data_IF_763168652054
#
_entry.id   IF_763168652054
#
_cell.length_a   1.000
_cell.length_b   1.000
_cell.length_c   1.000
_cell.angle_alpha   90.00
_cell.angle_beta   90.00
_cell.angle_gamma   90.00
#
_symmetry.space_group_name_H-M   'P 1'
#
loop_
_entity.id
_entity.type
_entity.pdbx_description
1 polymer ?
#
# COMPACT_ATOMS: atom_id res chain seq x y z
N UNK A 1 -2.86 25.01 -6.04
CA UNK A 1 -1.90 25.89 -5.37
C UNK A 1 -0.41 25.69 -5.67
N UNK A 2 0.56 26.50 -6.14
CA UNK A 2 1.53 26.52 -6.00
C UNK A 2 1.91 26.63 -4.67
N UNK A 3 3.14 25.74 -4.67
CA UNK A 3 4.04 25.21 -3.51
C UNK A 3 4.71 26.79 -3.47
N UNK A 4 4.39 28.04 -2.50
CA UNK A 4 5.55 29.15 -2.50
C UNK A 4 6.21 28.57 -0.63
N UNK A 5 7.72 29.28 -1.00
CA UNK A 5 8.36 28.87 -0.04
C UNK A 5 8.32 30.30 0.73
N UNK A 6 8.07 29.99 2.19
CA UNK A 6 7.43 31.26 3.58
C UNK A 6 8.88 31.25 4.05
N UNK A 7 8.95 32.21 5.01
CA UNK A 7 10.04 32.70 5.86
C UNK A 7 9.20 32.08 6.97
N UNK A 8 9.88 31.57 8.27
CA UNK A 8 9.06 31.50 9.89
C UNK A 8 8.52 32.53 10.20
N UNK A 9 8.17 33.68 9.42
CA UNK A 9 7.57 34.69 10.08
C UNK A 9 6.43 35.24 8.96
N UNK A 10 6.19 34.60 7.85
CA UNK A 10 4.95 33.89 7.77
C UNK A 10 4.15 33.44 8.13
N UNK A 11 2.45 34.20 7.84
CA UNK A 11 1.14 33.26 8.59
C UNK A 11 1.25 31.71 7.73
N UNK A 12 0.64 30.69 8.86
CA UNK A 12 0.75 29.17 8.70
C UNK A 12 -0.98 28.99 8.95
N UNK A 13 -1.22 28.18 7.80
CA UNK A 13 -2.24 28.10 7.72
C UNK A 13 -2.72 26.15 8.69
N UNK A 14 -3.80 26.73 9.54
CA UNK A 14 -4.58 25.13 10.31
C UNK A 14 -6.03 25.21 10.47
N UNK A 15 -6.81 23.95 10.97
CA UNK A 15 -7.85 24.36 11.35
C UNK A 15 -8.30 24.37 12.30
N UNK A 16 -7.92 25.29 12.95
CA UNK A 16 -8.55 25.97 14.30
C UNK A 16 -8.07 27.91 14.59
N UNK A 17 -7.62 28.32 13.43
CA UNK A 17 -7.32 30.06 13.58
C UNK A 17 -6.69 30.06 14.58
N UNK A 18 -5.94 31.47 15.00
CA UNK A 18 -5.11 32.01 15.34
C UNK A 18 -5.05 32.35 16.78
N UNK A 19 -6.24 31.49 17.64
CA UNK A 19 -6.57 32.28 19.27
C UNK A 19 -5.23 31.54 19.94
N UNK A 20 -4.43 30.25 20.03
CA UNK A 20 -3.66 29.69 20.22
C UNK A 20 -2.11 30.66 19.98
N UNK A 21 -2.20 30.72 18.73
CA UNK A 21 -0.85 31.52 18.40
C UNK A 21 -0.53 32.62 18.95
N UNK A 22 -2.01 33.94 19.24
CA UNK A 22 -2.08 35.16 19.86
C UNK A 22 -1.82 34.93 21.18
N UNK A 23 -2.30 33.73 22.25
CA UNK A 23 -1.74 33.46 23.22
C UNK A 23 -0.30 33.27 23.95
N UNK A 24 0.45 32.37 22.60
CA UNK A 24 1.78 32.44 22.85
C UNK A 24 2.46 33.82 22.29
N UNK A 25 2.36 34.56 21.51
CA UNK A 25 2.94 35.56 21.11
C UNK A 25 2.60 36.74 22.11
N UNK A 26 1.52 36.28 23.28
CA UNK A 26 1.43 37.99 24.08
C UNK A 26 2.62 37.26 25.68
N UNK A 27 2.67 35.69 25.22
CA UNK A 27 3.64 35.34 26.61
C UNK A 27 4.82 35.43 26.71
N UNK A 28 5.35 36.01 27.10
CA UNK A 28 7.19 36.37 27.15
C UNK A 28 7.20 35.25 27.57
N UNK A 29 6.84 34.49 28.13
CA UNK A 29 7.27 32.62 28.71
C UNK A 29 7.44 31.91 27.90
N UNK A 30 7.34 31.95 26.77
CA UNK A 30 7.20 31.77 25.69
C UNK A 30 8.68 31.82 24.29
N UNK A 31 9.41 33.07 24.56
CA UNK A 31 10.66 33.68 24.44
C UNK A 31 10.50 33.48 22.81
N UNK A 32 9.39 34.23 21.98
CA UNK A 32 9.54 33.97 20.73
C UNK A 32 9.41 35.35 20.09
N UNK A 33 9.94 35.50 18.89
CA UNK A 33 9.78 36.34 18.14
C UNK A 33 9.19 36.62 16.55
N UNK A 34 8.85 37.41 16.24
CA UNK A 34 8.08 37.65 14.35
C UNK A 34 8.53 39.03 13.45
N UNK A 35 9.67 39.30 14.36
CA UNK A 35 10.50 40.33 13.60
C UNK A 35 11.76 39.84 12.89
N UNK A 36 11.92 40.36 11.94
CA UNK A 36 13.03 40.07 11.30
C UNK A 36 14.18 40.93 12.06
N UNK A 37 15.66 40.35 12.40
CA UNK A 37 16.78 40.34 12.92
C UNK A 37 16.76 40.61 14.15
N UNK A 38 15.41 40.76 15.31
CA UNK A 38 15.16 40.39 16.18
C UNK A 38 16.02 39.30 16.68
N UNK A 39 16.86 39.26 18.13
CA UNK A 39 17.19 38.10 18.69
C UNK A 39 16.25 37.22 19.64
N UNK A 40 15.68 36.19 18.93
CA UNK A 40 15.14 34.85 19.77
C UNK A 40 14.27 33.95 18.98
N UNK A 41 13.47 33.24 19.25
CA UNK A 41 13.14 31.72 18.30
C UNK A 41 12.06 32.48 17.67
N UNK A 42 12.39 32.69 16.35
CA UNK A 42 11.56 33.07 15.18
C UNK A 42 10.28 32.48 15.36
N UNK A 43 8.92 32.47 15.25
CA UNK A 43 8.03 32.05 15.33
C UNK A 43 6.67 32.46 13.95
N UNK A 44 5.88 31.56 13.36
CA UNK A 44 4.98 32.19 12.67
C UNK A 44 4.24 33.45 12.91
N UNK A 45 3.75 34.36 12.61
CA UNK A 45 2.94 35.30 13.04
C UNK A 45 1.93 35.85 13.37
N UNK A 46 1.23 34.38 12.48
CA UNK A 46 -0.17 34.19 12.65
C UNK A 46 -0.34 32.55 11.84
N UNK A 47 -1.67 31.86 12.54
CA UNK A 47 -2.59 30.40 12.39
C UNK A 47 -3.78 31.28 11.34
N UNK A 48 -4.03 31.23 10.41
CA UNK A 48 -5.06 31.64 9.52
C UNK A 48 -5.95 30.21 9.71
N UNK A 49 -7.17 30.42 9.63
CA UNK A 49 -8.02 28.96 9.68
C UNK A 49 -7.87 28.86 8.20
N UNK A 50 -7.62 27.07 7.92
CA UNK A 50 -8.27 26.32 6.96
C UNK A 50 -9.16 25.34 6.98
N UNK A 51 -10.39 25.98 7.08
CA UNK A 51 -11.48 25.02 7.52
C UNK A 51 -11.27 23.49 7.00
N UNK A 52 -11.23 23.65 5.82
CA UNK A 52 -11.47 22.19 4.57
C UNK A 52 -10.20 21.12 4.78
N UNK A 53 -9.13 21.67 5.55
CA UNK A 53 -8.01 20.29 6.84
C UNK A 53 -8.99 19.18 7.41
N UNK A 54 -9.85 19.77 7.84
CA UNK A 54 -10.77 18.95 8.47
C UNK A 54 -11.93 18.44 7.97
N UNK A 55 -12.23 18.22 6.93
CA UNK A 55 -13.09 18.25 6.38
C UNK A 55 -12.32 16.71 4.74
N UNK A 56 -13.37 15.72 4.52
CA UNK A 56 -12.83 14.48 4.30
C UNK A 56 -12.73 15.37 2.50
N UNK A 57 -13.25 16.41 2.63
CA UNK A 57 -13.03 17.00 0.74
C UNK A 57 -11.44 17.56 0.65
N UNK A 58 -11.08 17.61 1.65
CA UNK A 58 -9.44 18.17 1.35
C UNK A 58 -8.76 16.54 0.88
N UNK A 59 -9.01 15.91 1.47
CA UNK A 59 -8.23 14.30 0.65
C UNK A 59 -9.38 14.04 -0.64
N UNK A 60 -9.94 14.71 -0.66
CA UNK A 60 -10.86 13.89 -2.13
C UNK A 60 -10.31 15.03 -3.40
N UNK A 61 -8.78 15.59 -3.18
CA UNK A 61 -8.50 16.71 -4.14
C UNK A 61 -7.19 15.82 -4.54
N UNK A 62 -7.35 14.44 -4.13
CA UNK A 62 -6.72 13.52 -4.92
C UNK A 62 -6.30 12.47 -4.68
N UNK A 63 -7.74 11.58 -3.58
CA UNK A 63 -8.05 10.75 -3.83
C UNK A 63 -9.85 10.36 -4.45
N UNK A 64 -9.95 11.13 -5.82
CA UNK A 64 -10.88 10.71 -6.43
C UNK A 64 -10.29 11.46 -8.09
N UNK A 65 -9.19 10.36 -8.88
CA UNK A 65 -9.25 10.80 -9.64
C UNK A 65 -9.49 10.20 -11.36
N UNK A 66 -10.01 10.96 -11.99
CA UNK A 66 -10.52 10.98 -12.94
C UNK A 66 -9.29 11.13 -14.06
N UNK A 67 -8.91 10.56 -15.19
CA UNK A 67 -8.09 11.18 -16.62
C UNK A 67 -9.03 11.72 -17.67
N UNK A 68 -7.98 12.57 -18.14
CA UNK A 68 -8.29 13.66 -19.22
C UNK A 68 -9.62 12.98 -19.69
N UNK A 69 -9.96 11.53 -20.80
CA UNK A 69 -10.84 11.24 -21.19
C UNK A 69 -12.18 10.84 -20.31
N UNK A 70 -12.09 11.33 -19.01
CA UNK A 70 -13.31 11.15 -17.80
C UNK A 70 -13.48 9.62 -17.32
N UNK A 71 -12.53 8.94 -17.57
CA UNK A 71 -12.50 7.25 -16.97
C UNK A 71 -11.71 7.42 -15.55
N UNK A 72 -12.53 7.07 -14.55
CA UNK A 72 -12.22 6.96 -13.12
C UNK A 72 -11.50 6.25 -12.93
N UNK A 73 -10.30 6.60 -12.91
CA UNK A 73 -9.37 5.57 -12.05
C UNK A 73 -8.82 5.34 -10.70
N UNK A 74 -9.35 6.07 -9.69
CA UNK A 74 -9.67 5.83 -8.33
C UNK A 74 -10.99 7.06 -7.81
N UNK A 75 -12.22 6.29 -7.11
CA UNK A 75 -12.79 6.82 -6.59
C UNK A 75 -13.33 6.61 -5.04
N UNK A 76 -12.13 6.87 -4.45
CA UNK A 76 -12.46 6.50 -2.62
C UNK A 76 -13.26 7.37 -2.01
N UNK A 77 -12.86 8.65 -2.89
CA UNK A 77 -13.96 10.03 -1.97
C UNK A 77 -15.25 9.72 -2.58
N UNK A 78 -15.91 9.36 -3.88
CA UNK A 78 -16.84 9.30 -4.33
C UNK A 78 -17.21 7.80 -3.75
N UNK A 79 -16.65 6.78 -3.39
CA UNK A 79 -17.23 5.60 -2.33
C UNK A 79 -17.26 5.93 -1.11
N UNK A 80 -17.06 6.94 -0.66
CA UNK A 80 -17.39 7.49 0.77
C UNK A 80 -18.47 8.54 0.86
N UNK A 81 -18.53 9.35 0.12
CA UNK A 81 -19.71 10.24 -0.64
C UNK A 81 -21.21 9.16 0.03
N UNK A 82 -20.76 8.00 -0.44
CA UNK A 82 -22.88 7.08 -0.14
C UNK A 82 -22.40 6.04 0.85
N UNK A 83 -21.15 6.20 1.50
CA UNK A 83 -20.95 4.94 2.66
C UNK A 83 -21.82 5.36 4.02
N UNK A 84 -21.69 3.96 4.77
CA UNK A 84 -22.37 4.40 5.75
C UNK A 84 -21.46 5.30 7.25
N UNK A 85 -20.29 5.51 7.23
CA UNK A 85 -19.69 6.36 7.64
C UNK A 85 -19.94 7.66 7.35
N UNK A 86 -20.05 7.81 6.29
CA UNK A 86 -20.08 9.29 5.88
C UNK A 86 -21.43 10.00 6.04
N UNK A 87 -22.79 9.21 6.17
CA UNK A 87 -24.22 8.96 6.79
C UNK A 87 -23.93 9.38 8.17
N UNK A 88 -23.21 8.86 8.86
CA UNK A 88 -23.04 9.79 10.36
C UNK A 88 -21.95 10.09 10.88
N UNK A 89 -21.37 10.80 9.14
CA UNK A 89 -20.46 12.54 9.73
C UNK A 89 -18.66 11.68 10.12
N UNK A 90 -18.62 10.49 9.79
CA UNK A 90 -17.04 10.37 10.33
C UNK A 90 -16.49 10.39 9.10
N UNK A 91 -15.58 11.20 9.68
CA UNK A 91 -14.08 11.93 8.42
C UNK A 91 -13.29 10.97 7.79
N UNK A 92 -13.08 10.92 6.71
CA UNK A 92 -10.93 10.45 6.37
C UNK A 92 -10.35 10.66 7.62
N UNK A 93 -10.27 11.36 8.34
CA UNK A 93 -9.25 11.83 9.06
C UNK A 93 -9.62 10.97 10.47
N UNK A 94 -10.83 10.61 10.90
CA UNK A 94 -11.20 9.75 11.78
C UNK A 94 -10.66 8.43 11.91
N UNK A 95 -10.49 7.52 10.45
CA UNK A 95 -10.20 6.55 10.53
C UNK A 95 -8.51 6.24 10.66
N UNK A 96 -8.57 7.42 9.55
CA UNK A 96 -6.89 7.62 9.32
C UNK A 96 -5.58 8.30 9.37
N UNK A 97 -6.16 9.27 10.88
CA UNK A 97 -5.29 10.21 11.56
C UNK A 97 -5.60 9.79 13.17
N UNK A 98 -6.07 8.70 13.18
CA UNK A 98 -6.88 8.67 14.86
C UNK A 98 -5.27 7.44 15.78
N UNK A 99 -5.90 7.42 16.64
CA UNK A 99 -5.06 6.02 17.41
C UNK A 99 -4.73 4.94 16.77
N UNK A 100 -5.65 4.27 16.05
CA UNK A 100 -5.61 3.24 15.35
C UNK A 100 -6.01 3.66 14.06
N UNK A 101 -4.91 2.87 13.39
CA UNK A 101 -5.02 2.91 11.85
C UNK A 101 -6.44 2.49 11.22
N UNK A 102 -7.53 2.97 10.00
CA UNK A 102 -8.37 2.28 9.83
C UNK A 102 -9.83 2.46 10.69
N UNK A 103 -9.47 2.87 11.77
CA UNK A 103 -10.65 2.73 12.56
C UNK A 103 -11.02 4.09 13.56
N UNK A 104 -11.96 4.40 12.95
CA UNK A 104 -12.27 5.74 14.05
C UNK A 104 -12.26 5.81 16.05
N UNK A 105 -11.26 5.39 16.01
CA UNK A 105 -10.99 5.09 17.71
C UNK A 105 -11.06 6.33 18.23
N UNK A 106 -10.74 7.66 17.73
CA UNK A 106 -10.40 8.70 18.20
C UNK A 106 -9.15 9.06 18.16
N UNK A 107 -8.83 10.53 19.28
CA UNK A 107 -7.30 11.00 19.10
C UNK A 107 -6.56 10.69 20.13
N UNK A 108 -5.33 10.98 20.41
CA UNK A 108 -4.74 11.78 21.53
C UNK A 108 -4.70 13.06 21.51
N UNK A 109 -4.93 13.75 22.85
CA UNK A 109 -5.23 14.67 23.03
C UNK A 109 -3.93 15.45 23.92
N UNK A 110 -3.11 16.44 23.63
CA UNK A 110 -2.10 17.19 24.11
C UNK A 110 -1.39 18.05 23.72
N UNK A 111 -0.56 18.99 24.07
CA UNK A 111 0.09 20.02 23.37
C UNK A 111 0.29 20.11 22.18
N UNK A 112 -0.03 20.70 21.17
CA UNK A 112 0.76 21.20 19.82
C UNK A 112 1.65 21.10 19.33
N UNK A 113 2.59 21.77 20.20
CA UNK A 113 3.79 22.12 20.39
C UNK A 113 4.81 22.56 21.47
N UNK A 114 5.82 22.00 21.56
CA UNK A 114 6.72 22.48 23.15
C UNK A 114 7.36 23.45 22.44
N UNK A 115 7.38 24.97 23.02
CA UNK A 115 7.75 26.27 22.48
C UNK A 115 8.91 26.64 23.76
N UNK A 116 9.98 26.81 23.50
CA UNK A 116 10.91 26.93 24.60
C UNK A 116 10.83 26.76 25.80
N UNK A 117 10.82 25.29 25.30
CA UNK A 117 10.49 24.22 26.98
C UNK A 117 9.34 23.99 27.28
N UNK A 118 8.11 25.00 27.07
CA UNK A 118 6.63 25.04 27.47
C UNK A 118 5.62 24.40 26.30
N UNK A 119 5.09 23.73 27.03
CA UNK A 119 3.81 23.20 26.39
C UNK A 119 2.55 24.22 25.57
N UNK A 120 2.01 24.23 24.80
CA UNK A 120 1.04 25.18 24.07
C UNK A 120 -0.48 24.57 25.18
N UNK A 121 -1.46 25.23 24.64
CA UNK A 121 -2.50 24.29 25.06
C UNK A 121 -2.63 23.16 24.59
N UNK A 122 -3.49 21.72 25.08
CA UNK A 122 -3.91 20.50 24.80
C UNK A 122 -4.76 20.46 23.77
N UNK A 123 -4.46 19.81 22.37
CA UNK A 123 -5.40 20.01 21.33
C UNK A 123 -5.29 18.50 20.62
N UNK A 124 -6.16 18.35 20.19
CA UNK A 124 -6.23 16.92 19.34
C UNK A 124 -5.12 16.68 18.46
N UNK A 125 -4.53 15.53 18.61
CA UNK A 125 -3.18 15.47 17.98
C UNK A 125 -3.60 14.48 17.11
N UNK A 126 -3.20 14.65 15.90
CA UNK A 126 -3.54 13.82 14.66
C UNK A 126 -2.21 12.86 13.93
N UNK A 127 -1.85 11.57 14.05
CA UNK A 127 -1.44 11.08 13.29
C UNK A 127 -1.21 11.34 11.29
N UNK A 128 0.13 11.59 11.42
CA UNK A 128 0.17 11.61 9.74
C UNK A 128 0.85 10.69 9.16
N UNK A 129 1.30 9.28 9.97
CA UNK A 129 1.73 8.36 9.11
C UNK A 129 0.49 7.61 8.17
N UNK A 130 -0.59 7.95 7.79
CA UNK A 130 -1.12 7.42 6.94
C UNK A 130 -1.21 6.19 6.44
N UNK A 131 -1.17 5.27 7.12
CA UNK A 131 -0.85 4.07 6.42
C UNK A 131 -1.50 3.42 5.58
N UNK A 132 -1.15 3.06 4.69
CA UNK A 132 -1.69 2.25 3.32
C UNK A 132 -0.69 1.07 2.83
N UNK A 133 -1.08 0.93 2.19
CA UNK A 133 -0.84 -1.29 1.49
C UNK A 133 0.90 -0.80 1.12
N UNK A 134 1.64 0.24 1.11
CA UNK A 134 2.91 0.58 0.28
C UNK A 134 3.37 0.03 0.99
N UNK A 135 4.61 -0.21 0.64
CA UNK A 135 6.67 -0.75 1.10
C UNK A 135 7.44 -0.07 0.49
N UNK A 136 8.33 0.20 1.52
CA UNK A 136 9.80 0.35 0.14
C UNK A 136 10.24 -0.85 0.12
N UNK A 137 10.91 -0.50 -1.55
CA UNK A 137 11.53 -2.10 -2.26
C UNK A 137 13.40 -0.87 -2.70
N UNK A 138 13.17 0.37 -2.34
CA UNK A 138 14.36 1.14 -2.27
C UNK A 138 15.07 0.78 -1.16
N UNK A 139 16.97 1.09 -1.53
CA UNK A 139 17.85 1.46 -0.57
C UNK A 139 17.26 1.59 1.10
N UNK A 140 17.73 1.34 2.21
CA UNK A 140 17.27 1.74 3.30
C UNK A 140 17.93 2.92 3.67
N UNK A 141 19.22 3.54 2.76
CA UNK A 141 19.78 4.26 2.95
C UNK A 141 19.07 5.68 2.45
N UNK A 142 18.91 5.51 1.78
CA UNK A 142 17.90 6.58 0.57
C UNK A 142 16.16 6.52 1.06
N UNK A 143 15.60 5.42 1.93
CA UNK A 143 14.16 5.38 2.19
C UNK A 143 13.79 4.68 3.59
N UNK A 144 13.67 5.20 4.87
CA UNK A 144 13.02 6.28 5.22
C UNK A 144 13.91 7.58 5.03
N UNK A 145 13.28 8.78 4.46
CA UNK A 145 14.20 10.10 4.63
C UNK A 145 14.77 10.32 5.82
N UNK A 146 15.97 10.84 5.96
CA UNK A 146 16.95 10.75 7.32
C UNK A 146 17.93 11.60 7.08
N UNK A 147 17.61 12.85 7.35
CA UNK A 147 19.07 14.12 7.71
C UNK A 147 20.48 13.40 7.70
N UNK A 148 20.64 12.36 8.70
CA UNK A 148 22.03 12.26 8.87
C UNK A 148 22.39 11.36 7.85
N UNK A 149 21.59 10.53 6.99
CA UNK A 149 21.57 9.33 6.16
C UNK A 149 22.22 10.40 4.49
N UNK A 150 21.39 11.71 4.42
CA UNK A 150 21.69 12.60 3.38
C UNK A 150 23.05 13.09 3.91
N UNK A 151 23.46 13.71 5.18
CA UNK A 151 25.03 14.52 5.50
C UNK A 151 25.95 13.80 5.12
N UNK A 152 26.04 12.47 5.33
CA UNK A 152 26.88 11.11 5.12
C UNK A 152 27.53 10.97 3.70
N UNK A 153 26.09 10.52 3.23
CA UNK A 153 26.08 10.29 2.17
C UNK A 153 25.50 10.73 0.86
N UNK A 154 25.86 10.71 -0.37
CA UNK A 154 24.87 11.34 -1.66
C UNK A 154 23.95 10.04 -1.52
N UNK A 155 23.30 9.85 -2.57
CA UNK A 155 21.65 8.84 -3.05
C UNK A 155 22.92 7.87 -3.65
N UNK A 156 23.75 8.40 -4.99
CA UNK A 156 24.57 7.41 -5.39
C UNK A 156 25.56 6.56 -4.84
N UNK A 157 26.02 6.82 -3.51
CA UNK A 157 26.89 6.55 -2.62
C UNK A 157 25.66 5.35 -2.08
N UNK A 158 25.22 6.07 -1.79
CA UNK A 158 24.12 4.70 -0.74
C UNK A 158 23.66 3.25 -1.32
N UNK A 159 23.66 3.85 -3.15
CA UNK A 159 23.23 2.88 -3.58
C UNK A 159 25.01 1.52 -3.76
N UNK A 160 25.56 2.32 -3.38
CA UNK A 160 26.84 1.52 -3.54
C UNK A 160 27.10 0.73 -1.58
N UNK A 161 26.40 0.97 -1.22
CA UNK A 161 26.51 0.67 0.37
C UNK A 161 25.83 -1.05 -0.11
N UNK A 162 26.55 -2.06 0.23
CA UNK A 162 26.11 -3.42 0.42
C UNK A 162 25.84 -4.05 1.77
N UNK A 163 24.31 -3.25 2.07
CA UNK A 163 23.71 -3.63 3.36
C UNK A 163 23.77 -5.25 3.46
N UNK A 164 23.22 -6.00 2.32
CA UNK A 164 22.84 -7.61 2.22
C UNK A 164 24.23 -8.71 2.31
N UNK A 165 24.95 -8.03 1.82
CA UNK A 165 26.43 -8.68 2.25
C UNK A 165 26.60 -8.16 3.47
N UNK A 166 25.82 -7.68 4.71
CA UNK A 166 26.40 -7.32 6.18
C UNK A 166 27.60 -6.51 6.26
N UNK A 167 27.81 -5.54 5.18
CA UNK A 167 28.69 -3.95 5.43
C UNK A 167 28.81 -3.77 6.59
N UNK A 168 29.40 -3.54 7.38
CA UNK A 168 29.47 -2.82 8.73
C UNK A 168 29.44 -3.72 10.02
N UNK A 169 28.93 -4.34 9.59
CA UNK A 169 29.02 -5.70 10.76
C UNK A 169 30.14 -6.38 11.40
N UNK A 170 30.48 -6.95 12.20
CA UNK A 170 31.67 -7.52 12.84
C UNK A 170 31.55 -8.97 11.81
N UNK A 171 30.48 -9.87 11.87
CA UNK A 171 30.70 -11.12 10.99
C UNK A 171 30.86 -10.58 9.53
N UNK A 172 31.00 -9.80 9.31
CA UNK A 172 31.45 -9.27 7.61
C UNK A 172 33.17 -8.63 7.71
N UNK A 173 32.74 -7.86 8.39
CA UNK A 173 34.28 -6.81 8.75
C UNK A 173 35.63 -8.13 9.26
N UNK A 174 35.35 -8.63 9.93
CA UNK A 174 36.23 -9.54 10.73
C UNK A 174 36.66 -10.53 9.26
N UNK A 175 36.05 -10.93 8.71
CA UNK A 175 36.25 -11.68 7.21
C UNK A 175 36.85 -11.05 6.23
N UNK A 176 36.82 -9.88 6.18
CA UNK A 176 37.22 -8.97 5.33
C UNK A 176 38.66 -9.02 4.59
N UNK A 177 39.00 -9.57 3.40
CA UNK A 177 40.52 -9.81 3.23
C UNK A 177 41.13 -8.32 3.29
N UNK A 178 42.44 -8.42 3.43
CA UNK A 178 43.45 -7.26 3.43
C UNK A 178 43.40 -6.47 2.72
N UNK A 179 42.93 -7.05 1.40
CA UNK A 179 43.25 -6.39 -0.01
C UNK A 179 41.83 -6.84 -1.15
N UNK A 180 40.76 -6.65 -0.08
CA UNK A 180 39.14 -6.07 -0.20
C UNK A 180 39.07 -5.10 -1.06
N UNK A 181 38.36 -4.30 -1.91
CA UNK A 181 38.32 -3.14 -2.56
C UNK A 181 36.83 -2.54 -2.37
N UNK A 182 36.48 -2.01 -1.65
CA UNK A 182 35.24 -1.10 -1.33
C UNK A 182 34.95 0.31 -2.18
N UNK A 183 33.68 0.94 -2.70
CA UNK A 183 33.84 2.18 -3.16
C UNK A 183 34.52 2.85 -2.50
N UNK A 184 34.79 4.22 -3.18
CA UNK A 184 35.57 5.31 -2.18
C UNK A 184 35.05 5.33 -1.23
N UNK A 185 33.96 6.02 -0.88
CA UNK A 185 33.04 6.45 0.27
C UNK A 185 32.96 5.67 1.17
N UNK A 186 32.71 3.90 1.18
CA UNK A 186 32.93 3.48 1.88
C UNK A 186 33.92 2.33 1.68
N UNK A 187 35.39 2.85 1.62
CA UNK A 187 36.42 2.39 1.64
C UNK A 187 37.04 2.12 3.64
N UNK A 188 36.63 2.96 4.18
CA UNK A 188 36.95 3.17 5.64
C UNK A 188 35.90 2.19 6.37
N UNK A 189 36.61 1.36 7.41
CA UNK A 189 35.60 0.35 8.07
C UNK A 189 34.83 1.19 8.75
N UNK A 190 35.06 2.24 9.23
CA UNK A 190 34.31 3.26 10.20
C UNK A 190 33.07 3.64 9.67
N UNK A 191 33.48 4.43 8.54
CA UNK A 191 32.67 4.78 7.68
C UNK A 191 31.22 3.54 7.13
N UNK A 192 31.70 2.53 7.20
CA UNK A 192 30.94 1.49 7.40
C UNK A 192 30.24 1.11 8.48
N UNK A 193 30.45 0.83 9.08
CA UNK A 193 29.96 1.10 10.98
C UNK A 193 29.09 2.02 10.70
N UNK A 194 29.57 3.27 10.79
CA UNK A 194 28.58 4.23 10.91
C UNK A 194 27.33 4.29 9.61
N UNK A 195 27.63 4.19 8.82
CA UNK A 195 26.46 3.48 7.53
C UNK A 195 25.13 2.12 8.54
N UNK A 196 26.18 1.18 9.08
CA UNK A 196 25.39 0.41 9.56
C UNK A 196 24.19 1.22 10.88
N UNK A 197 24.91 1.93 11.40
CA UNK A 197 23.99 2.28 12.75
C UNK A 197 23.15 3.23 12.05
N UNK A 198 23.32 3.93 11.28
CA UNK A 198 22.04 4.59 10.60
C UNK A 198 20.92 3.61 9.88
N UNK A 199 21.64 2.28 9.12
CA UNK A 199 20.66 1.55 8.61
C UNK A 199 19.41 0.49 9.66
N UNK A 200 20.00 0.50 11.05
CA UNK A 200 20.19 -0.05 11.69
C UNK A 200 18.64 0.84 12.51
N UNK A 201 18.87 1.44 12.94
CA UNK A 201 17.21 2.87 12.92
C UNK A 201 16.30 2.62 11.87
N UNK A 202 16.91 3.00 10.42
CA UNK A 202 16.08 3.01 9.16
C UNK A 202 15.10 1.35 9.19
N UNK A 203 16.08 0.59 9.43
CA UNK A 203 14.79 -0.74 9.75
C UNK A 203 14.31 -0.94 10.78
N UNK A 204 14.33 -0.33 12.16
CA UNK A 204 13.20 -0.48 13.11
C UNK A 204 12.08 0.93 12.54
N UNK A 205 12.80 1.75 11.65
CA UNK A 205 11.46 2.38 11.58
C UNK A 205 10.63 2.30 10.16
N UNK A 206 11.09 0.95 9.50
CA UNK A 206 10.40 0.01 8.27
C UNK A 206 9.37 -0.77 8.80
N UNK A 207 10.11 -1.76 9.73
CA UNK A 207 8.92 -2.31 10.89
C UNK A 207 8.18 -1.89 11.49
N UNK A 208 8.23 -0.44 12.20
CA UNK A 208 7.46 -0.06 12.58
C UNK A 208 6.13 0.43 11.79
N UNK A 209 6.49 1.20 10.55
CA UNK A 209 6.04 1.15 8.91
C UNK A 209 4.75 0.14 8.91
N UNK A 210 5.64 -0.84 9.27
CA UNK A 210 4.86 -2.30 8.27
C UNK A 210 3.79 -2.80 9.55
N UNK A 211 4.43 -2.61 10.97
CA UNK A 211 3.45 -2.67 12.25
C UNK A 211 1.78 -1.79 11.29
N UNK A 212 1.82 -0.76 10.98
CA UNK A 212 0.81 0.47 10.92
C UNK A 212 -0.06 -0.35 9.54
N UNK A 213 0.94 -0.58 8.61
CA UNK A 213 0.52 -0.87 7.61
C UNK A 213 -0.40 -2.31 7.82
N UNK A 214 0.05 -3.54 8.34
CA UNK A 214 -0.50 -4.81 9.04
C UNK A 214 -1.94 -3.98 9.68
N UNK A 215 -2.23 -3.25 10.53
CA UNK A 215 -2.76 -2.76 11.44
C UNK A 215 -3.67 -2.25 10.46
N UNK A 216 -3.56 -0.98 9.41
CA UNK A 216 -4.77 -0.83 8.63
C UNK A 216 -5.25 -2.23 7.65
N UNK A 217 -4.76 -2.87 7.29
CA UNK A 217 -4.95 -3.78 6.56
C UNK A 217 -6.57 -4.74 7.09
N UNK A 218 -5.50 -5.43 8.06
CA UNK A 218 -6.01 -6.46 9.17
C UNK A 218 -7.58 -5.47 9.62
N UNK A 219 -7.75 -4.48 9.60
CA UNK A 219 -9.09 -3.53 10.40
C UNK A 219 -9.73 -3.55 8.96
N UNK A 220 -8.97 -3.50 7.85
CA UNK A 220 -10.27 -3.04 6.85
C UNK A 220 -10.85 -4.60 6.31
N UNK A 221 -9.44 -5.54 6.37
CA UNK A 221 -10.06 -6.82 5.52
C UNK A 221 -9.86 -8.23 6.71
N UNK A 222 -11.06 -8.89 6.16
CA UNK A 222 -11.42 -9.95 7.80
C UNK A 222 -11.70 -11.23 6.56
N UNK A 223 -11.40 -12.60 7.27
CA UNK A 223 -11.17 -13.89 6.95
C UNK A 223 -12.50 -14.39 8.11
N UNK A 224 -13.63 -14.45 7.03
CA UNK A 224 -14.62 -14.98 8.11
C UNK A 224 -14.65 -16.45 8.34
N UNK A 225 -16.04 -17.24 8.15
CA UNK A 225 -16.27 -18.50 7.82
C UNK A 225 -15.42 -19.42 6.77
N UNK A 226 -15.07 -20.54 7.41
CA UNK A 226 -14.97 -21.36 6.03
C UNK A 226 -15.73 -22.72 6.05
N UNK A 227 -16.82 -22.68 5.08
CA UNK A 227 -17.61 -24.08 5.18
C UNK A 227 -17.16 -24.77 3.78
N UNK A 228 -17.34 -26.04 4.49
CA UNK A 228 -17.48 -27.31 3.89
C UNK A 228 -18.62 -27.77 3.54
N UNK A 229 -19.06 -27.95 1.92
CA UNK A 229 -19.83 -28.29 1.65
C UNK A 229 -20.12 -30.22 1.11
N UNK A 230 -19.19 -30.43 0.27
CA UNK A 230 -19.42 -31.60 0.42
C UNK A 230 -17.44 -31.97 0.93
N UNK A 231 -17.55 -33.39 0.76
CA UNK A 231 -16.28 -34.10 1.07
C UNK A 231 -16.19 -35.53 1.30
N UNK A 232 -15.69 -36.26 0.09
CA UNK A 232 -16.65 -37.36 0.03
C UNK A 232 -15.29 -38.04 -1.35
N UNK A 233 -15.60 -39.47 -1.64
CA UNK A 233 -14.50 -40.10 -2.42
C UNK A 233 -14.70 -39.34 -3.94
N UNK A 234 -15.95 -38.64 -4.01
CA UNK A 234 -15.64 -38.34 -5.75
C UNK A 234 -15.30 -36.81 -5.96
N UNK A 235 -14.79 -36.21 -4.46
CA UNK A 235 -14.28 -34.87 -4.39
C UNK A 235 -14.62 -33.63 -3.49
N UNK A 236 -13.85 -32.93 -3.01
CA UNK A 236 -14.39 -31.56 -1.84
C UNK A 236 -14.70 -30.21 -2.58
N UNK A 237 -15.29 -30.39 -1.89
CA UNK A 237 -16.20 -28.58 -2.01
C UNK A 237 -15.93 -27.95 -0.90
N UNK A 238 -15.31 -26.73 -1.00
CA UNK A 238 -15.80 -26.07 0.24
C UNK A 238 -15.69 -24.16 -0.36
N UNK A 239 -16.07 -23.22 0.85
CA UNK A 239 -16.28 -21.78 0.54
C UNK A 239 -15.97 -21.48 1.53
N UNK A 240 -14.98 -20.51 1.07
CA UNK A 240 -14.03 -19.17 1.98
C UNK A 240 -15.17 -17.61 2.05
N UNK A 241 -15.75 -16.89 3.45
CA UNK A 241 -16.15 -15.94 3.05
C UNK A 241 -14.87 -14.91 3.41
N UNK A 242 -14.98 -13.48 2.91
CA UNK A 242 -13.84 -12.83 3.22
C UNK A 242 -15.19 -11.39 2.52
N UNK A 243 -15.12 -10.68 4.14
CA UNK A 243 -15.45 -9.60 4.26
C UNK A 243 -14.40 -8.31 4.24
N UNK A 244 -15.47 -6.87 4.12
CA UNK A 244 -14.73 -5.61 4.21
C UNK A 244 -15.43 -5.24 5.28
N UNK A 245 -14.34 -4.90 6.36
CA UNK A 245 -14.87 -4.44 7.49
C UNK A 245 -14.78 -3.04 7.95
N UNK A 246 -13.88 -2.16 6.73
CA UNK A 246 -14.74 -0.87 6.56
C UNK A 246 -16.09 -0.64 5.89
N UNK A 247 -16.94 0.30 6.86
CA UNK A 247 -17.85 0.75 6.39
C UNK A 247 -17.80 2.35 6.06
N UNK A 248 -16.29 2.91 5.33
CA UNK A 248 -15.92 4.29 5.09
C UNK A 248 -15.88 4.38 3.39
N UNK A 249 -15.56 3.10 2.43
CA UNK A 249 -14.92 2.74 0.94
C UNK A 249 -15.03 1.47 0.84
N UNK A 250 -15.05 1.24 -0.17
CA UNK A 250 -14.75 -0.32 -0.99
C UNK A 250 -13.33 -1.19 -0.34
N UNK A 251 -13.18 -2.47 -0.51
CA UNK A 251 -12.09 -2.60 -0.18
C UNK A 251 -11.55 -3.70 -1.07
N UNK A 252 -10.48 -3.52 -2.33
CA UNK A 252 -9.42 -2.42 -2.04
C UNK A 252 -10.40 -1.28 -2.81
N UNK A 253 -9.42 0.05 -2.33
CA UNK A 253 -9.94 1.25 -3.11
C UNK A 253 -8.87 1.99 -3.41
N UNK A 254 -9.18 3.06 -3.76
CA UNK A 254 -8.06 3.83 -4.69
C UNK A 254 -7.96 3.17 -5.93
N UNK A 255 -6.72 3.35 -6.56
CA UNK A 255 -6.23 2.48 -7.81
C UNK A 255 -6.43 1.02 -7.96
N UNK A 256 -7.45 0.51 -7.73
CA UNK A 256 -8.38 -0.77 -7.77
C UNK A 256 -7.77 -1.98 -8.33
N UNK A 257 -7.14 -1.44 -9.90
CA UNK A 257 -6.02 -2.17 -10.64
C UNK A 257 -4.53 -2.81 -10.49
N UNK A 258 -4.49 -2.11 -9.57
CA UNK A 258 -2.85 -2.49 -8.98
C UNK A 258 -2.82 -2.99 -7.23
N UNK A 259 -4.54 -2.90 -6.98
CA UNK A 259 -4.50 -3.63 -5.68
C UNK A 259 -4.79 -5.05 -5.46
N UNK A 260 -3.55 -5.95 -5.33
CA UNK A 260 -3.43 -7.36 -5.19
C UNK A 260 -4.07 -7.63 -3.98
N UNK A 261 -4.95 -8.35 -4.12
CA UNK A 261 -5.76 -8.82 -2.41
C UNK A 261 -6.32 -10.24 -2.94
N UNK A 262 -5.56 -11.26 -2.22
CA UNK A 262 -6.35 -12.65 -2.52
C UNK A 262 -5.69 -13.80 -1.29
N UNK A 263 -6.52 -14.63 -1.65
CA UNK A 263 -6.39 -15.95 -1.10
C UNK A 263 -5.47 -17.05 -1.62
N UNK A 264 -4.37 -17.59 -0.98
CA UNK A 264 -3.83 -18.45 -1.19
C UNK A 264 -4.26 -19.60 -0.32
N UNK A 265 -4.17 -20.84 -1.06
CA UNK A 265 -5.25 -22.37 -0.82
C UNK A 265 -4.22 -23.03 -0.86
N UNK A 266 -3.93 -24.09 -0.09
CA UNK A 266 -3.27 -25.51 0.31
C UNK A 266 -4.17 -26.57 0.74
N UNK A 267 -4.62 -27.15 -0.11
CA UNK A 267 -5.07 -28.74 0.87
C UNK A 267 -4.22 -29.71 0.93
N UNK A 268 -3.79 -30.78 1.88
CA UNK A 268 -2.77 -31.19 2.26
C UNK A 268 -4.21 -32.55 2.74
N UNK A 269 -3.22 -33.78 2.37
CA UNK A 269 -3.59 -35.29 3.08
C UNK A 269 -2.55 -35.56 4.29
N UNK A 270 -3.02 -36.76 4.95
CA UNK A 270 -2.60 -36.85 6.57
C UNK A 270 -1.44 -36.99 6.74
N UNK A 271 -0.14 -37.04 5.27
CA UNK A 271 0.99 -36.98 5.64
C UNK A 271 1.67 -35.59 5.11
N UNK A 272 1.07 -34.75 4.77
CA UNK A 272 1.00 -33.62 4.56
C UNK A 272 1.62 -33.13 2.77
N UNK A 273 0.76 -34.02 1.94
CA UNK A 273 0.99 -33.77 0.71
C UNK A 273 0.27 -32.93 0.48
N UNK A 274 0.49 -32.04 -0.80
CA UNK A 274 -0.11 -31.36 -1.37
C UNK A 274 -0.93 -31.66 -2.44
N UNK A 275 -2.24 -31.84 -2.37
CA UNK A 275 -3.32 -32.34 -3.61
C UNK A 275 -4.14 -31.52 -4.10
N UNK A 276 -4.20 -29.96 -3.55
CA UNK A 276 -4.62 -28.89 -4.67
C UNK A 276 -3.96 -27.42 -3.60
N UNK A 277 -3.46 -26.65 -4.42
CA UNK A 277 -3.26 -25.33 -4.52
C UNK A 277 -3.68 -24.25 -5.22
N UNK A 278 -4.29 -22.95 -4.86
CA UNK A 278 -4.26 -21.89 -5.31
C UNK A 278 -4.18 -20.56 -5.18
N UNK A 279 -3.75 -19.78 -5.71
CA UNK A 279 -2.97 -18.30 -5.19
C UNK A 279 -1.76 -18.49 -4.97
N UNK A 280 -1.09 -19.38 -5.29
CA UNK A 280 0.24 -18.99 -5.39
C UNK A 280 0.92 -18.66 -6.57
N UNK A 281 2.16 -17.95 -6.32
CA UNK A 281 2.84 -17.63 -7.42
C UNK A 281 3.97 -17.84 -8.21
N UNK A 282 3.79 -17.29 -9.21
CA UNK A 282 4.64 -17.82 -10.33
C UNK A 282 6.24 -17.28 -9.85
N UNK A 283 6.88 -17.15 -10.72
CA UNK A 283 8.94 -17.01 -10.73
C UNK A 283 8.96 -15.72 -10.88
N UNK A 284 7.69 -14.74 -11.00
CA UNK A 284 7.92 -13.13 -10.81
C UNK A 284 7.46 -12.96 -10.03
N UNK A 285 6.66 -13.81 -9.15
CA UNK A 285 5.70 -13.25 -7.61
C UNK A 285 4.48 -12.98 -8.23
N UNK A 286 3.68 -13.10 -9.29
CA UNK A 286 2.29 -12.85 -9.65
C UNK A 286 1.77 -14.03 -9.55
N UNK A 287 0.56 -14.07 -9.01
CA UNK A 287 -0.57 -14.80 -9.30
C UNK A 287 -0.65 -15.36 -10.34
N UNK A 288 -0.72 -16.73 -10.44
CA UNK A 288 -1.59 -17.31 -11.93
C UNK A 288 -2.56 -17.24 -12.52
N UNK A 289 -2.97 -15.80 -12.76
CA UNK A 289 -3.94 -15.07 -13.67
C UNK A 289 -3.65 -15.21 -15.10
N UNK A 290 -4.85 -14.34 -15.71
CA UNK A 290 -4.89 -13.87 -17.18
C UNK A 290 -3.39 -13.25 -17.75
N UNK A 291 -3.00 -12.73 -16.96
CA UNK A 291 -1.80 -11.29 -16.79
C UNK A 291 -0.84 -11.55 -16.46
N UNK A 292 -0.73 -13.04 -15.92
CA UNK A 292 1.19 -13.50 -15.83
C UNK A 292 1.41 -13.83 -16.70
N UNK A 293 3.03 -13.41 -17.17
CA UNK A 293 3.21 -13.92 -18.39
C UNK A 293 3.69 -15.92 -18.19
N UNK A 294 3.97 -16.22 -17.08
CA UNK A 294 4.33 -17.82 -17.17
C UNK A 294 3.38 -18.28 -17.94
N UNK A 295 1.92 -18.46 -17.51
CA UNK A 295 0.33 -18.63 -17.59
C UNK A 295 0.30 -17.92 -19.28
N UNK A 296 0.62 -17.41 -19.92
CA UNK A 296 0.52 -16.61 -20.89
C UNK A 296 1.86 -17.31 -22.27
N UNK A 297 2.86 -18.17 -21.72
CA UNK A 297 4.30 -18.60 -21.72
C UNK A 297 3.52 -20.81 -21.94
N UNK A 298 2.76 -20.55 -21.30
CA UNK A 298 2.66 -21.91 -21.12
C UNK A 298 3.21 -23.01 -19.90
N UNK A 299 4.34 -21.88 -19.36
CA UNK A 299 5.24 -22.74 -18.43
C UNK A 299 4.80 -22.83 -17.40
N UNK A 300 3.46 -22.67 -16.80
CA UNK A 300 2.51 -22.85 -15.79
C UNK A 300 1.02 -22.59 -15.93
N UNK A 301 0.38 -23.48 -15.54
CA UNK A 301 -1.24 -23.79 -15.95
C UNK A 301 -1.78 -22.28 -15.24
N UNK A 302 -2.99 -21.82 -15.84
CA UNK A 302 -3.57 -20.92 -15.21
C UNK A 302 -4.45 -21.63 -14.22
N UNK A 303 -4.53 -20.47 -12.84
CA UNK A 303 -5.10 -21.16 -11.76
C UNK A 303 -6.83 -20.68 -12.07
N UNK A 304 -7.94 -21.35 -12.22
CA UNK A 304 -9.08 -21.09 -12.90
C UNK A 304 -9.97 -21.08 -11.38
N UNK A 305 -9.12 -21.44 -10.40
CA UNK A 305 -9.99 -21.02 -8.71
C UNK A 305 -9.35 -19.86 -7.87
N UNK A 306 -8.83 -19.05 -8.77
CA UNK A 306 -8.04 -17.90 -8.04
C UNK A 306 -9.21 -17.25 -7.40
N UNK A 307 -9.42 -16.71 -6.01
CA UNK A 307 -9.87 -15.39 -5.67
C UNK A 307 -9.45 -14.31 -5.42
N UNK A 308 -9.53 -13.13 -6.21
CA UNK A 308 -8.57 -11.94 -5.37
C UNK A 308 -9.79 -10.91 -6.17
N UNK A 309 -9.50 -9.96 -5.37
CA UNK A 309 -10.01 -8.24 -5.23
C UNK A 309 -9.86 -7.65 -6.11
N UNK A 310 -8.77 -7.82 -6.76
CA UNK A 310 -7.95 -6.97 -7.71
C UNK A 310 -9.04 -6.48 -9.05
N UNK A 311 -9.60 -4.88 -9.21
CA UNK A 311 -10.60 -4.88 -10.75
C UNK A 311 -9.58 -5.08 -11.56
N UNK A 312 -10.38 -5.45 -12.76
CA UNK A 312 -9.55 -5.71 -14.04
C UNK A 312 -10.36 -4.40 -15.07
N UNK A 313 -9.32 -3.76 -15.47
CA UNK A 313 -9.26 -2.69 -16.84
C UNK A 313 -10.02 -3.82 -18.24
N UNK A 314 -11.20 -3.04 -18.29
CA UNK A 314 -11.68 -3.69 -20.00
C UNK A 314 -11.39 -3.02 -20.40
N UNK A 315 -10.92 -3.18 -22.30
CA UNK A 315 -10.43 -2.37 -22.86
C UNK A 315 -10.98 -2.69 -24.27
N UNK A 316 -11.77 -1.99 -25.34
CA UNK A 316 -12.43 -2.25 -26.53
C UNK A 316 -11.40 -2.30 -27.43
N UNK A 317 -11.31 -3.55 -28.08
CA UNK A 317 -10.73 -3.28 -29.40
C UNK A 317 -10.84 -3.01 -30.83
N UNK A 318 -9.90 -2.47 -31.82
CA UNK A 318 -10.44 -2.17 -32.94
C UNK A 318 -11.34 -2.86 -33.63
N UNK A 319 -12.05 -4.41 -33.46
CA UNK A 319 -12.62 -4.72 -33.78
C UNK A 319 -14.33 -4.66 -33.43
N UNK A 320 -14.06 -4.07 -32.12
CA UNK A 320 -15.25 -4.51 -30.84
C UNK A 320 -15.36 -5.13 -29.80
N UNK A 321 -14.36 -6.09 -30.08
CA UNK A 321 -13.73 -6.99 -28.90
C UNK A 321 -13.41 -6.24 -27.68
N UNK A 322 -13.80 -6.80 -26.79
CA UNK A 322 -13.13 -6.67 -25.27
C UNK A 322 -12.00 -7.75 -24.77
N UNK A 323 -11.11 -6.81 -24.08
CA UNK A 323 -10.04 -7.71 -23.42
C UNK A 323 -9.56 -6.92 -22.23
N UNK A 324 -9.51 -7.78 -20.90
CA UNK A 324 -8.61 -7.24 -19.92
C UNK A 324 -7.06 -6.74 -20.15
N UNK A 325 -6.93 -5.69 -19.58
CA UNK A 325 -5.78 -5.24 -19.63
C UNK A 325 -5.09 -4.49 -17.99
N UNK A 326 -3.72 -4.45 -18.23
CA UNK A 326 -3.05 -3.64 -17.00
C UNK A 326 -3.13 -2.46 -16.89
N UNK A 327 -2.76 -1.87 -18.43
CA UNK A 327 -2.92 -0.31 -18.74
C UNK A 327 -4.46 -0.12 -19.05
N UNK A 328 -5.02 0.94 -18.15
CA UNK A 328 -6.48 1.26 -18.68
C UNK A 328 -6.72 2.70 -19.73
N UNK A 329 -5.50 2.42 -20.89
CA UNK A 329 -5.59 2.83 -22.26
C UNK A 329 -5.61 1.92 -23.40
N UNK A 330 -6.03 1.95 -24.76
CA UNK A 330 -6.33 1.38 -25.71
C UNK A 330 -4.52 2.46 -26.41
N UNK A 331 -3.43 1.30 -26.23
CA UNK A 331 -2.37 1.65 -27.03
C UNK A 331 -2.34 1.10 -28.24
N UNK A 332 -1.57 2.06 -29.38
CA UNK A 332 -1.41 1.31 -30.62
C UNK A 332 0.11 0.80 -30.15
N UNK A 333 0.77 -0.04 -31.09
CA UNK A 333 1.96 -0.66 -30.76
C UNK A 333 3.00 -0.01 -31.57
N UNK A 334 2.64 1.24 -32.41
CA UNK A 334 2.95 1.70 -33.35
C UNK A 334 2.98 3.87 -33.14
N UNK A 335 2.44 3.97 -31.82
CA UNK A 335 2.33 5.66 -31.98
C UNK A 335 1.81 5.64 -30.60
N UNK A 336 3.12 6.99 -29.80
CA UNK A 336 2.59 7.16 -28.27
C UNK A 336 1.23 7.37 -28.24
N UNK A 337 0.60 7.24 -27.34
CA UNK A 337 -1.22 7.21 -26.72
C UNK A 337 -1.21 8.49 -26.35
N UNK A 338 -1.89 9.36 -27.16
CA UNK A 338 -2.34 10.33 -26.90
C UNK A 338 -3.83 10.55 -26.32
N UNK A 339 -3.80 10.67 -24.88
CA UNK A 339 -5.06 10.79 -24.41
C UNK A 339 -6.04 12.23 -24.73
N UNK A 340 -7.01 12.28 -25.68
CA UNK A 340 -7.93 13.37 -25.57
C UNK A 340 -9.13 13.27 -25.07
N UNK A 341 -9.10 14.55 -24.56
CA UNK A 341 -10.84 14.82 -23.47
C UNK A 341 -12.01 13.76 -24.32
N UNK A 342 -12.53 13.58 -23.56
CA UNK A 342 -13.79 12.45 -24.09
C UNK A 342 -14.43 13.99 -25.20
N UNK A 343 -14.98 13.48 -26.38
CA UNK A 343 -15.63 14.39 -27.07
C UNK A 343 -17.36 14.09 -26.95
N UNK A 344 -17.50 13.73 -25.97
CA UNK A 344 -18.90 13.33 -25.45
C UNK A 344 -19.06 13.68 -23.88
N UNK A 345 -20.67 14.20 -23.05
CA UNK A 345 -20.86 14.69 -22.20
C UNK A 345 -20.86 12.92 -21.70
N UNK A 346 -19.76 12.85 -20.36
CA UNK A 346 -19.69 11.84 -19.17
C UNK A 346 -20.69 11.82 -18.29
N UNK A 347 -21.48 12.78 -17.82
CA UNK A 347 -22.48 13.22 -16.85
C UNK A 347 -23.65 12.12 -16.97
N UNK A 348 -23.84 11.33 -18.25
CA UNK A 348 -24.71 10.53 -18.01
C UNK A 348 -24.19 9.20 -18.40
N UNK A 349 -23.31 8.96 -18.73
CA UNK A 349 -22.73 7.38 -19.00
C UNK A 349 -21.46 7.11 -17.52
N UNK A 350 -21.25 7.78 -17.08
CA UNK A 350 -20.82 7.70 -15.66
C UNK A 350 -18.78 7.24 -16.22
N UNK A 351 -18.62 7.48 -17.48
CA UNK A 351 -17.48 6.38 -17.98
C UNK A 351 -17.29 6.38 -19.56
N UNK A 352 -15.91 6.22 -19.89
CA UNK A 352 -15.76 6.52 -21.41
C UNK A 352 -16.49 4.92 -22.11
N UNK A 353 -16.74 5.23 -23.66
CA UNK A 353 -17.32 4.03 -24.34
C UNK A 353 -16.03 3.11 -24.42
N UNK A 354 -14.95 3.67 -24.62
CA UNK A 354 -13.86 2.22 -24.82
C UNK A 354 -13.32 1.52 -23.30
N UNK A 355 -13.02 2.15 -22.47
CA UNK A 355 -12.29 1.57 -20.89
C UNK A 355 -13.64 1.51 -20.04
N UNK A 356 -13.71 0.29 -19.79
CA UNK A 356 -14.24 0.48 -18.09
C UNK A 356 -13.64 -0.24 -17.08
N UNK A 357 -13.91 -0.21 -16.00
CA UNK A 357 -13.13 -1.06 -14.56
C UNK A 357 -14.48 -2.08 -14.15
N UNK A 358 -14.06 -3.46 -14.49
CA UNK A 358 -14.90 -4.23 -14.02
C UNK A 358 -14.45 -4.19 -12.43
N UNK A 359 -14.95 -4.34 -12.05
CA UNK A 359 -14.68 -3.63 -10.31
C UNK A 359 -14.93 -5.17 -9.39
N UNK A 360 -14.19 -5.59 -8.73
CA UNK A 360 -14.40 -6.73 -8.04
C UNK A 360 -14.05 -6.38 -6.54
N UNK A 361 -13.46 -5.13 -6.09
CA UNK A 361 -14.11 -5.04 -4.66
C UNK A 361 -15.23 -4.97 -4.04
N UNK A 362 -14.52 -5.41 -2.50
CA UNK A 362 -16.19 -5.35 -1.64
C UNK A 362 -16.39 -4.08 -1.34
N UNK A 363 -17.65 -4.01 -1.28
CA UNK A 363 -18.53 -2.45 -1.14
C UNK A 363 -18.64 -2.35 0.64
N UNK A 364 -18.73 -1.29 1.47
CA UNK A 364 -18.44 -1.11 2.44
C UNK A 364 -19.29 -2.28 3.00
N UNK A 365 -19.17 -2.34 4.28
CA UNK A 365 -19.64 -3.86 5.13
C UNK A 365 -20.05 -4.96 4.27
N UNK A 366 -19.46 -5.21 3.06
CA UNK A 366 -19.59 -6.22 2.09
C UNK A 366 -19.17 -7.88 1.98
N UNK A 367 -19.39 -8.62 1.37
CA UNK A 367 -18.61 -9.62 1.34
C UNK A 367 -18.84 -10.35 -0.15
N UNK A 368 -17.79 -11.79 -0.16
CA UNK A 368 -17.32 -12.20 -1.15
C UNK A 368 -17.56 -13.81 -0.36
N UNK A 369 -17.45 -14.38 -1.46
CA UNK A 369 -17.73 -16.33 -1.38
C UNK A 369 -16.57 -17.12 -2.15
N UNK A 370 -15.36 -16.77 -1.88
CA UNK A 370 -14.57 -17.97 -2.62
C UNK A 370 -14.84 -19.30 -2.33
N UNK A 371 -15.33 -19.73 -3.79
CA UNK A 371 -14.90 -21.28 -3.99
C UNK A 371 -14.29 -21.82 -4.40
N UNK A 372 -14.20 -23.09 -3.73
CA UNK A 372 -12.72 -24.54 -4.41
C UNK A 372 -13.80 -25.26 -4.50
N UNK A 373 -13.30 -26.40 -5.46
CA UNK A 373 -13.71 -27.64 -5.76
C UNK A 373 -12.28 -28.53 -5.91
N UNK A 374 -12.14 -29.25 -5.17
CA UNK A 374 -11.01 -30.56 -5.34
C UNK A 374 -11.81 -31.93 -6.11
N UNK A 375 -11.54 -32.24 -7.72
CA UNK A 375 -12.10 -33.30 -7.95
C UNK A 375 -11.29 -34.75 -7.11
N UNK A 376 -12.20 -35.78 -6.84
CA UNK A 376 -12.08 -37.20 -6.07
C UNK A 376 -10.45 -38.01 -7.13
N UNK A 377 -10.06 -37.24 -7.99
CA UNK A 377 -8.93 -37.92 -8.70
C UNK A 377 -7.80 -37.53 -8.16
N UNK A 378 -8.11 -36.29 -7.62
CA UNK A 378 -6.72 -35.08 -7.15
C UNK A 378 -6.64 -35.98 -5.52
N UNK A 379 -7.59 -36.20 -5.19
CA UNK A 379 -7.32 -36.75 -4.00
C UNK A 379 -6.90 -38.29 -3.57
N UNK A 380 -5.82 -37.64 -3.59
CA UNK A 380 -4.36 -38.57 -3.42
C UNK A 380 -3.88 -39.27 -2.06
N UNK A 381 -3.63 -40.08 -1.26
CA UNK A 381 -3.69 -40.44 0.14
C UNK A 381 -4.32 -40.27 0.86
N UNK A 382 -4.20 -40.60 2.12
CA UNK A 382 -4.74 -41.02 2.92
C UNK A 382 -5.76 -39.59 3.84
N UNK A 383 -7.52 -39.72 3.74
CA UNK A 383 -8.04 -38.27 4.83
C UNK A 383 -7.70 -38.73 5.93
N UNK A 384 -8.18 -37.81 6.90
CA UNK A 384 -8.79 -36.30 6.61
C UNK A 384 -7.93 -35.26 5.95
N UNK A 385 -8.17 -34.67 5.17
CA UNK A 385 -7.95 -33.80 4.40
C UNK A 385 -7.42 -31.99 5.04
N UNK A 386 -6.94 -31.49 4.91
CA UNK A 386 -7.04 -30.13 5.71
C UNK A 386 -6.52 -29.08 4.43
N UNK A 387 -7.66 -28.30 4.74
CA UNK A 387 -7.73 -26.96 3.70
C UNK A 387 -6.63 -25.92 4.52
N UNK A 388 -5.60 -25.51 4.61
CA UNK A 388 -4.90 -24.18 5.00
C UNK A 388 -5.02 -23.02 3.77
N UNK A 389 -5.73 -22.17 4.76
CA UNK A 389 -6.26 -20.81 3.58
C UNK A 389 -5.29 -19.39 4.44
N UNK A 390 -4.60 -18.84 3.23
CA UNK A 390 -4.13 -17.86 3.98
C UNK A 390 -4.65 -15.99 3.40
N UNK A 391 -5.08 -15.38 4.15
CA UNK A 391 -5.73 -14.15 3.16
C UNK A 391 -4.42 -13.31 2.71
N UNK A 392 -4.28 -12.97 2.20
CA UNK A 392 -2.62 -11.97 1.84
C UNK A 392 -2.98 -10.97 0.79
N UNK A 393 -2.33 -9.59 0.81
CA UNK A 393 -2.13 -8.54 0.10
C UNK A 393 -0.48 -7.98 -0.07
N UNK A 394 -1.14 -7.48 -1.32
CA UNK A 394 0.50 -6.43 -1.67
C UNK A 394 0.44 -5.24 -1.97
N UNK A 395 1.63 -4.68 -2.28
CA UNK A 395 1.35 -2.89 -2.84
C UNK A 395 0.70 -2.79 -4.09
N UNK A 396 1.52 -3.85 -5.01
CA UNK A 396 1.54 -4.08 -6.46
C UNK A 396 1.04 -5.54 -7.05
N UNK A 397 0.72 -5.93 -7.51
CA UNK A 397 1.22 -7.05 -8.76
C UNK A 397 2.49 -6.96 -9.47
N UNK A 398 3.33 -7.99 -9.77
CA UNK A 398 4.65 -7.59 -10.13
C UNK A 398 4.05 -7.85 -11.86
N UNK A 399 2.87 -8.23 -12.36
CA UNK A 399 2.44 -8.08 -13.57
C UNK A 399 2.64 -6.53 -14.01
N UNK A 400 2.22 -5.65 -13.11
CA UNK A 400 2.62 -4.07 -13.53
C UNK A 400 3.89 -3.59 -14.00
N UNK A 401 5.27 -4.06 -12.62
CA UNK A 401 6.35 -4.19 -12.60
C UNK A 401 6.74 -4.24 -14.56
N UNK A 402 6.24 -5.39 -14.62
CA UNK A 402 6.42 -6.34 -15.85
C UNK A 402 6.04 -5.28 -17.80
N UNK A 403 4.35 -4.73 -17.07
CA UNK A 403 3.89 -3.65 -18.17
C UNK A 403 4.45 -2.23 -18.21
N UNK A 404 5.26 -1.87 -17.18
CA UNK A 404 5.97 -0.65 -17.35
C UNK A 404 7.69 -0.69 -17.24
N UNK A 405 8.15 -1.91 -17.31
CA UNK A 405 9.28 -1.90 -17.37
C UNK A 405 10.20 -1.19 -18.84
N UNK A 406 9.70 -1.11 -20.08
CA UNK A 406 10.07 -0.39 -21.03
C UNK A 406 10.26 1.13 -20.55
N UNK A 407 9.84 1.84 -19.72
CA UNK A 407 10.14 3.08 -19.31
C UNK A 407 11.54 3.04 -17.95
N UNK A 408 12.32 1.68 -17.90
CA UNK A 408 12.97 1.72 -16.81
C UNK A 408 12.43 2.06 -15.39
N UNK A 409 13.86 1.52 -14.28
CA UNK A 409 13.53 2.02 -12.67
C UNK A 409 14.44 3.05 -12.45
N UNK A 410 14.06 3.89 -11.47
CA UNK A 410 14.65 4.70 -10.70
C UNK A 410 15.89 4.10 -9.87
N UNK A 411 16.94 4.61 -9.11
CA UNK A 411 17.97 4.21 -8.67
C UNK A 411 18.62 2.61 -8.95
N UNK A 412 18.76 2.73 -10.41
CA UNK A 412 19.58 1.85 -11.38
C UNK A 412 18.85 0.06 -10.98
N UNK A 413 17.63 0.02 -10.40
CA UNK A 413 17.25 -1.25 -10.53
C UNK A 413 16.69 -1.93 -11.54
N UNK A 414 16.91 -3.14 -11.98
CA UNK A 414 16.08 -3.98 -12.64
C UNK A 414 15.18 -3.84 -12.64
N UNK A 415 14.29 -4.48 -13.54
CA UNK A 415 12.23 -4.72 -13.26
C UNK A 415 12.17 -6.40 -12.79
N UNK A 416 13.45 -7.07 -12.37
CA UNK A 416 13.28 -8.22 -11.38
C UNK A 416 13.23 -7.79 -10.11
N UNK A 417 14.07 -7.28 -9.99
CA UNK A 417 14.73 -6.50 -8.16
C UNK A 417 13.64 -5.94 -7.89
N UNK A 418 13.16 -4.96 -8.85
CA UNK A 418 11.53 -4.29 -8.51
C UNK A 418 10.40 -5.41 -7.94
N UNK A 419 10.27 -6.13 -8.94
CA UNK A 419 9.35 -7.40 -9.00
C UNK A 419 9.37 -7.75 -7.44
N UNK A 420 10.59 -8.72 -7.27
CA UNK A 420 11.31 -9.45 -5.99
C UNK A 420 10.79 -8.61 -4.95
N UNK A 421 11.28 -7.22 -4.51
CA UNK A 421 11.17 -6.47 -3.66
C UNK A 421 10.18 -6.23 -3.21
N UNK A 422 8.51 -6.21 -4.29
CA UNK A 422 7.64 -6.15 -4.49
C UNK A 422 6.66 -7.37 -4.06
N UNK A 423 7.21 -8.78 -4.42
CA UNK A 423 6.91 -10.19 -3.60
C UNK A 423 7.08 -10.65 -2.50
N UNK A 424 8.52 -9.89 -2.04
CA UNK A 424 8.77 -9.77 -0.69
C UNK A 424 8.30 -9.28 0.04
N UNK A 425 7.71 -8.34 0.00
CA UNK A 425 6.42 -7.72 0.89
C UNK A 425 5.65 -7.74 1.27
N UNK A 426 4.84 -9.37 0.25
CA UNK A 426 3.48 -9.97 0.64
C UNK A 426 3.25 -10.06 1.88
N UNK A 427 1.94 -9.67 2.65
CA UNK A 427 1.60 -9.91 4.11
C UNK A 427 0.83 -11.01 4.22
N UNK A 428 0.80 -11.71 5.25
CA UNK A 428 -0.47 -12.28 5.26
C UNK A 428 -1.30 -11.79 6.68
N UNK A 429 -2.34 -11.24 5.90
CA UNK A 429 -3.58 -10.79 6.80
C UNK A 429 -4.06 -11.61 8.00
N UNK A 430 -4.35 -12.89 7.37
CA UNK A 430 -5.08 -13.73 8.18
C UNK A 430 -4.94 -15.59 7.46
N UNK A 431 -5.28 -16.10 8.53
CA UNK A 431 -4.78 -17.58 8.31
C UNK A 431 -6.10 -18.18 9.17
N UNK A 432 -6.40 -18.96 8.69
CA UNK A 432 -7.03 -20.35 9.20
C UNK A 432 -6.69 -21.71 8.39
N UNK A 433 -7.19 -22.48 9.13
CA UNK A 433 -7.25 -24.10 8.98
C UNK A 433 -8.74 -24.73 9.16
N UNK A 434 -8.88 -25.26 8.31
CA UNK A 434 -9.91 -26.43 8.49
C UNK A 434 -9.89 -27.72 7.94
N UNK A 435 -10.18 -28.63 9.14
CA UNK A 435 -9.97 -30.17 8.40
C UNK A 435 -11.44 -30.70 7.20
N UNK A 436 -11.17 -30.98 6.57
CA UNK A 436 -11.99 -31.72 5.15
C UNK A 436 -12.41 -33.67 5.71
N UNK A 437 -12.67 -33.32 6.53
CA UNK A 437 -13.46 -34.79 7.03
C UNK A 437 -14.28 -35.77 5.83
N UNK A 438 -13.29 -37.15 5.68
CA UNK A 438 -14.35 -37.36 4.56
C UNK A 438 -15.31 -38.37 4.92
N UNK A 439 -16.99 -37.82 4.28
CA UNK A 439 -17.93 -38.56 4.61
C UNK A 439 -17.73 -40.16 4.09
N UNK A 440 -18.33 -41.66 4.48
CA UNK A 440 -17.68 -42.46 3.99
C UNK A 440 -19.11 -42.42 2.91
#
# INVERSE_FOLDING_TARGET
>A
MALVQGSLLDPVYGPTGNEEMARVLKDDAFRVVTEEGKPGRKIHKEAKQFASLSQPIFCATCHDVTLFNGFRLEEAFSEYRTSPAAKRGTTCQDCHMGKEQGVAAGYEVGPGAIVGGKPTKDRKLTSHFFAGPDYSVIHPGIFPHNAVAQEMASMREWLQFDHKAGWGTDEFEDKVPEDAKFPVRWDSVDDRYDARDILTQQFEHLEYARGLRLEVLRNGYKLDEIVVQKSDADGIKFKVKVRNATDGHNAPTGFTGERLVWLHVVVTDSDGKVVFESGDLDPNGDVRDRESSYVHAGVVPLDYQLFDLRSRFVVSNLRGGEREAIIPIPYPIITIPFVRPSIQSLILTGEPATERVHRRSLEPLGHLWAKYKIDGDMLTGKGPYTAKVEFKAGMAPANLVGAIQGRGFDYAMSAQEVAAGVAAGYEILWKKEVKLEMSK
#
